data_IF_309306237474
#
_entry.id   IF_309306237474
#
_cell.length_a   1.000
_cell.length_b   1.000
_cell.length_c   1.000
_cell.angle_alpha   90.00
_cell.angle_beta   90.00
_cell.angle_gamma   90.00
#
_symmetry.space_group_name_H-M   'P 1'
#
loop_
_entity.id
_entity.type
_entity.pdbx_description
1 polymer ?
#
# COMPACT_ATOMS: atom_id res chain seq x y z
N UNK A 1 47.64 52.46 -94.14
CA UNK A 1 46.75 53.10 -93.66
C UNK A 1 47.25 53.84 -92.35
N UNK A 2 47.48 54.73 -92.36
CA UNK A 2 47.81 55.78 -90.80
C UNK A 2 46.86 56.00 -89.70
N UNK A 3 47.08 55.55 -88.70
CA UNK A 3 45.94 56.08 -87.52
C UNK A 3 45.80 57.50 -87.53
N UNK A 4 44.24 57.94 -87.18
CA UNK A 4 44.23 59.24 -87.14
C UNK A 4 44.73 59.59 -85.70
N UNK A 5 45.99 60.40 -85.60
CA UNK A 5 46.35 61.13 -83.91
C UNK A 5 45.04 61.88 -83.64
N UNK A 6 44.35 61.43 -82.36
CA UNK A 6 43.35 62.40 -81.65
C UNK A 6 44.49 62.98 -80.83
N UNK A 7 43.79 64.40 -80.52
CA UNK A 7 44.72 65.41 -79.34
C UNK A 7 44.82 64.92 -78.17
N UNK A 8 45.80 65.19 -77.31
CA UNK A 8 45.55 64.76 -75.49
C UNK A 8 44.21 65.57 -75.05
N UNK A 9 44.28 66.73 -75.70
CA UNK A 9 42.97 68.18 -75.42
C UNK A 9 41.08 67.16 -75.63
N UNK A 10 41.66 66.32 -76.31
CA UNK A 10 40.47 65.81 -77.34
C UNK A 10 39.88 64.12 -76.30
N UNK A 11 41.16 64.14 -75.85
CA UNK A 11 40.95 62.34 -75.38
C UNK A 11 40.27 63.11 -73.92
N UNK A 12 41.29 64.29 -72.99
CA UNK A 12 40.33 64.34 -71.88
C UNK A 12 38.96 64.90 -71.74
N UNK A 13 38.77 65.71 -72.99
CA UNK A 13 37.16 66.12 -73.18
C UNK A 13 36.51 65.22 -73.30
N UNK A 14 36.52 64.29 -74.07
CA UNK A 14 35.95 63.32 -74.10
C UNK A 14 35.80 62.26 -72.73
N UNK A 15 36.95 62.41 -72.12
CA UNK A 15 36.54 61.68 -71.03
C UNK A 15 35.97 62.60 -69.91
N UNK A 16 35.71 63.64 -69.60
CA UNK A 16 35.21 64.54 -69.14
C UNK A 16 33.70 64.70 -68.75
N UNK A 17 33.05 64.40 -70.43
CA UNK A 17 32.21 64.09 -71.26
C UNK A 17 31.49 62.96 -70.73
N UNK A 18 31.97 61.91 -70.64
CA UNK A 18 31.69 60.29 -70.36
C UNK A 18 31.19 60.20 -68.69
N UNK A 19 32.35 61.09 -67.93
CA UNK A 19 32.20 61.37 -66.43
C UNK A 19 31.14 62.15 -66.23
N UNK A 20 30.49 63.67 -67.03
CA UNK A 20 29.45 64.00 -66.67
C UNK A 20 28.16 63.61 -66.99
N UNK A 21 28.13 61.89 -67.75
CA UNK A 21 26.99 62.17 -68.40
C UNK A 21 26.89 60.40 -67.59
N UNK A 22 27.77 60.36 -66.61
CA UNK A 22 27.35 59.36 -65.05
C UNK A 22 28.01 58.20 -65.76
N UNK A 23 28.54 58.01 -66.65
CA UNK A 23 29.11 56.41 -67.57
C UNK A 23 30.59 56.38 -67.46
N UNK A 24 30.69 55.08 -67.08
CA UNK A 24 32.21 54.55 -66.57
C UNK A 24 33.40 54.69 -68.04
N UNK A 25 34.40 55.76 -67.66
CA UNK A 25 35.11 55.98 -68.41
C UNK A 25 36.65 54.66 -69.08
N UNK A 26 36.02 54.28 -69.54
CA UNK A 26 36.67 53.06 -70.20
C UNK A 26 37.19 53.53 -71.57
N UNK A 27 38.45 52.57 -72.18
CA UNK A 27 39.16 53.11 -73.14
C UNK A 27 38.38 52.85 -74.55
N UNK A 28 37.29 51.98 -74.18
CA UNK A 28 36.08 51.63 -75.22
C UNK A 28 35.40 52.80 -75.34
N UNK A 29 34.47 52.82 -74.44
CA UNK A 29 33.79 54.63 -74.05
C UNK A 29 34.23 55.88 -74.90
N UNK A 30 35.71 55.63 -74.43
CA UNK A 30 36.58 57.08 -75.12
C UNK A 30 36.52 57.15 -76.30
N UNK A 31 37.22 55.44 -76.98
CA UNK A 31 37.00 55.79 -78.38
C UNK A 31 35.76 56.06 -78.98
N UNK A 32 34.64 55.58 -78.35
CA UNK A 32 33.42 55.67 -78.91
C UNK A 32 32.72 57.14 -78.92
N UNK A 33 33.50 58.25 -78.34
CA UNK A 33 32.99 59.35 -77.99
C UNK A 33 34.02 59.99 -78.92
N UNK A 34 35.53 59.64 -79.12
CA UNK A 34 36.82 60.06 -79.86
C UNK A 34 36.00 59.94 -81.28
N UNK A 35 35.36 58.74 -81.65
CA UNK A 35 35.27 58.22 -82.86
C UNK A 35 36.49 57.45 -83.67
N UNK A 36 37.23 57.23 -83.04
CA UNK A 36 38.25 56.26 -83.17
C UNK A 36 39.30 56.35 -82.20
N UNK A 37 40.87 55.37 -82.78
CA UNK A 37 41.87 55.78 -81.82
C UNK A 37 42.11 54.25 -80.93
N UNK A 38 43.07 53.93 -80.93
CA UNK A 38 43.58 52.62 -79.67
C UNK A 38 43.03 52.92 -78.27
N UNK A 39 42.09 51.77 -78.16
CA UNK A 39 41.53 51.73 -76.30
C UNK A 39 42.55 51.94 -75.58
N UNK A 40 43.55 51.39 -75.20
CA UNK A 40 44.90 51.62 -74.37
C UNK A 40 45.19 52.82 -74.36
N UNK A 41 45.65 53.41 -75.74
CA UNK A 41 46.33 54.69 -75.43
C UNK A 41 45.40 55.88 -75.24
N UNK A 42 43.99 55.61 -75.19
CA UNK A 42 43.28 56.77 -74.89
C UNK A 42 42.78 56.57 -73.47
N UNK A 43 42.82 54.97 -72.72
CA UNK A 43 42.63 54.82 -71.40
C UNK A 43 43.73 55.42 -70.87
N UNK A 44 45.19 55.12 -71.06
CA UNK A 44 46.31 55.89 -70.78
C UNK A 44 46.31 57.16 -70.77
N UNK A 45 46.14 57.99 -71.59
CA UNK A 45 46.23 59.55 -71.26
C UNK A 45 45.09 60.02 -70.27
N UNK A 46 43.76 59.34 -70.09
CA UNK A 46 42.96 59.74 -69.57
C UNK A 46 43.04 59.32 -68.14
N UNK A 47 43.99 58.24 -67.58
CA UNK A 47 44.38 57.91 -66.22
C UNK A 47 45.67 58.75 -65.75
N UNK A 48 46.42 58.81 -66.91
CA UNK A 48 47.38 60.33 -66.48
C UNK A 48 46.85 61.32 -66.13
N UNK A 49 45.79 62.04 -66.86
CA UNK A 49 45.00 62.91 -66.55
C UNK A 49 44.31 63.09 -65.01
N UNK A 50 43.66 61.75 -64.61
CA UNK A 50 43.13 61.87 -63.49
C UNK A 50 44.25 61.81 -62.82
N UNK A 51 45.31 60.75 -62.82
CA UNK A 51 46.99 60.96 -61.73
C UNK A 51 47.20 62.41 -61.64
N UNK A 52 47.01 63.41 -62.51
CA UNK A 52 47.45 64.85 -62.57
C UNK A 52 46.60 65.50 -61.41
N UNK A 53 45.01 64.80 -61.92
CA UNK A 53 43.97 65.86 -61.44
C UNK A 53 44.06 65.27 -59.84
N UNK A 54 44.55 64.15 -59.54
CA UNK A 54 44.48 63.44 -58.10
C UNK A 54 45.66 63.71 -57.20
N UNK A 55 46.40 64.17 -57.82
CA UNK A 55 47.37 64.99 -57.25
C UNK A 55 47.23 66.26 -56.17
N UNK A 56 46.16 66.48 -55.56
CA UNK A 56 45.54 67.39 -54.22
C UNK A 56 46.68 67.95 -54.08
N UNK A 57 46.71 68.97 -54.80
CA UNK A 57 47.36 69.74 -53.93
C UNK A 57 47.48 70.03 -52.08
N UNK A 58 48.22 69.84 -51.72
CA UNK A 58 47.61 69.62 -50.01
C UNK A 58 47.71 70.89 -49.17
N UNK A 59 46.48 71.29 -49.24
CA UNK A 59 46.25 72.77 -49.09
C UNK A 59 46.21 72.83 -47.59
N UNK A 60 47.68 73.64 -47.20
CA UNK A 60 47.90 73.56 -45.59
C UNK A 60 46.11 73.45 -44.92
N UNK A 61 46.45 72.77 -44.08
CA UNK A 61 44.97 72.71 -43.24
C UNK A 61 45.47 74.14 -42.50
N UNK A 62 44.85 75.11 -42.64
CA UNK A 62 44.98 76.08 -41.45
C UNK A 62 44.46 75.82 -40.12
N UNK A 63 45.63 75.67 -39.16
CA UNK A 63 45.53 75.32 -37.94
C UNK A 63 44.29 76.50 -37.37
N UNK A 64 43.19 75.56 -36.81
CA UNK A 64 42.27 76.73 -36.25
C UNK A 64 42.71 77.63 -35.68
N UNK A 65 42.17 78.95 -35.46
CA UNK A 65 42.27 79.88 -34.86
C UNK A 65 42.17 79.75 -33.25
N UNK A 66 42.94 80.10 -32.17
CA UNK A 66 43.44 79.66 -31.53
C UNK A 66 41.93 79.73 -30.11
N UNK A 67 41.57 80.64 -30.58
CA UNK A 67 40.21 81.13 -29.50
C UNK A 67 38.76 79.75 -29.72
N UNK A 68 39.26 79.48 -31.28
CA UNK A 68 38.16 78.37 -31.20
C UNK A 68 38.39 77.00 -30.96
N UNK A 69 39.79 76.93 -30.60
CA UNK A 69 40.47 75.83 -30.28
C UNK A 69 40.50 75.69 -28.69
N UNK A 70 40.33 76.22 -28.49
CA UNK A 70 40.14 76.85 -26.36
C UNK A 70 39.06 76.76 -26.41
N UNK A 71 37.84 76.81 -27.29
CA UNK A 71 36.11 76.71 -26.94
C UNK A 71 35.83 75.36 -27.00
N UNK A 72 36.98 74.66 -27.95
CA UNK A 72 36.47 73.08 -28.82
C UNK A 72 37.20 72.89 -27.99
N UNK A 73 38.36 72.84 -26.67
CA UNK A 73 38.66 72.30 -25.74
C UNK A 73 38.20 72.73 -24.05
N UNK A 74 37.31 72.98 -23.91
CA UNK A 74 36.71 73.50 -22.65
C UNK A 74 35.05 72.75 -23.16
N UNK A 75 34.54 73.17 -24.29
CA UNK A 75 33.68 72.06 -24.86
C UNK A 75 33.38 71.07 -24.40
N UNK A 76 34.70 70.45 -24.94
CA UNK A 76 35.12 68.77 -24.62
C UNK A 76 35.13 68.33 -23.57
N UNK A 77 35.93 69.10 -22.49
CA UNK A 77 36.18 68.95 -21.43
C UNK A 77 35.06 68.84 -20.35
N UNK A 78 33.97 70.06 -20.70
CA UNK A 78 32.80 70.36 -20.11
C UNK A 78 31.87 68.52 -20.55
N UNK A 79 31.87 68.58 -21.70
CA UNK A 79 31.19 67.11 -22.22
C UNK A 79 31.49 66.37 -21.16
N UNK A 80 32.86 65.87 -21.69
CA UNK A 80 33.53 64.95 -20.84
C UNK A 80 33.30 64.77 -19.04
N UNK A 81 33.33 65.66 -18.59
CA UNK A 81 33.24 65.92 -16.54
C UNK A 81 31.72 65.15 -16.67
N UNK A 82 30.44 65.95 -17.69
CA UNK A 82 29.05 65.52 -17.76
C UNK A 82 28.74 64.02 -17.86
N UNK A 83 29.29 63.44 -19.02
CA UNK A 83 29.11 61.95 -19.18
C UNK A 83 29.83 61.25 -17.69
N UNK A 84 31.22 61.75 -17.40
CA UNK A 84 31.70 60.92 -16.10
C UNK A 84 30.61 60.65 -14.93
N UNK A 85 29.77 61.96 -14.77
CA UNK A 85 29.19 62.46 -13.88
C UNK A 85 27.72 61.36 -13.71
N UNK A 86 27.06 61.63 -15.26
CA UNK A 86 25.96 60.81 -15.57
C UNK A 86 26.51 59.29 -15.60
N UNK A 87 27.48 58.91 -15.94
CA UNK A 87 27.87 57.46 -15.63
C UNK A 87 28.09 56.53 -14.20
N UNK A 88 28.46 57.95 -13.14
CA UNK A 88 28.14 57.67 -11.79
C UNK A 88 26.97 57.62 -11.48
N UNK A 89 25.83 58.15 -11.98
CA UNK A 89 24.88 58.34 -11.34
C UNK A 89 23.64 57.09 -11.95
N UNK A 90 23.73 56.58 -13.26
CA UNK A 90 23.43 55.88 -13.76
C UNK A 90 24.28 54.45 -13.07
N UNK A 91 25.42 54.37 -12.68
CA UNK A 91 25.85 53.24 -11.96
C UNK A 91 25.14 53.12 -10.36
N UNK A 92 24.77 53.96 -9.73
CA UNK A 92 24.53 54.30 -8.59
C UNK A 92 22.53 54.21 -8.91
N UNK A 93 21.82 54.62 -9.75
CA UNK A 93 20.66 53.87 -9.99
C UNK A 93 20.68 52.05 -10.24
N UNK A 94 21.52 51.74 -10.75
CA UNK A 94 21.35 49.94 -11.16
C UNK A 94 22.05 49.93 -9.97
N UNK A 95 22.60 50.14 -9.31
CA UNK A 95 23.12 49.19 -7.99
C UNK A 95 22.17 48.95 -7.05
N UNK A 96 21.22 50.58 -6.91
CA UNK A 96 19.86 50.99 -5.89
C UNK A 96 19.18 49.81 -6.09
N UNK A 97 18.69 49.52 -7.77
CA UNK A 97 17.80 48.79 -8.21
C UNK A 97 18.07 47.39 -8.01
N UNK A 98 19.30 46.81 -8.42
CA UNK A 98 19.67 45.93 -8.32
C UNK A 98 20.00 45.00 -6.34
N UNK A 99 20.39 45.82 -5.93
CA UNK A 99 19.98 45.72 -4.14
C UNK A 99 18.70 45.88 -3.39
N UNK A 100 17.50 46.13 -4.44
CA UNK A 100 16.20 46.78 -4.28
C UNK A 100 15.62 45.15 -4.45
N UNK A 101 16.29 44.70 -6.06
CA UNK A 101 15.39 43.86 -6.44
C UNK A 101 15.84 42.38 -5.37
N UNK A 102 17.26 41.95 -5.23
CA UNK A 102 18.02 41.07 -4.34
C UNK A 102 17.30 40.90 -3.19
N UNK A 103 16.91 42.20 -2.12
CA UNK A 103 16.33 42.35 -1.38
C UNK A 103 14.80 41.60 -1.20
N UNK A 104 13.77 42.23 -2.68
CA UNK A 104 12.68 41.30 -2.47
C UNK A 104 12.93 40.04 -2.43
N UNK A 105 13.57 39.26 -3.48
CA UNK A 105 14.27 38.07 -3.51
C UNK A 105 14.07 37.14 -2.31
N UNK A 106 15.21 37.62 -1.51
CA UNK A 106 16.01 37.08 -0.29
C UNK A 106 14.39 37.01 0.70
N UNK A 107 13.90 38.14 1.01
CA UNK A 107 12.29 38.28 1.35
C UNK A 107 11.75 37.16 1.25
N UNK A 108 11.27 36.72 -0.50
CA UNK A 108 10.71 36.20 -1.20
C UNK A 108 10.88 34.71 -0.58
N UNK A 109 12.38 34.36 -0.54
CA UNK A 109 12.73 33.30 -0.45
C UNK A 109 13.08 32.59 0.98
N UNK A 110 12.88 33.60 1.75
CA UNK A 110 12.55 33.20 3.25
C UNK A 110 11.56 33.30 3.57
N UNK A 111 10.30 34.10 3.17
CA UNK A 111 9.03 33.18 3.34
C UNK A 111 8.56 31.94 2.88
N UNK A 112 8.55 31.74 1.60
CA UNK A 112 8.89 30.43 1.19
C UNK A 112 9.21 29.50 1.71
N UNK A 113 10.65 29.75 2.02
CA UNK A 113 11.51 28.88 3.01
C UNK A 113 10.41 28.57 4.50
N UNK A 114 10.30 29.10 5.02
CA UNK A 114 9.27 29.15 6.23
C UNK A 114 8.21 28.74 6.29
N UNK A 115 7.12 28.98 5.18
CA UNK A 115 6.55 28.15 5.11
C UNK A 115 6.48 26.54 4.65
N UNK A 116 7.63 26.16 3.59
CA UNK A 116 7.91 24.79 3.61
C UNK A 116 8.20 24.35 5.05
N UNK A 117 9.15 25.04 5.85
CA UNK A 117 9.85 24.47 7.15
C UNK A 117 8.22 23.72 7.95
N UNK A 118 7.07 24.85 7.84
CA UNK A 118 5.92 24.25 8.80
C UNK A 118 4.78 23.52 8.53
N UNK A 119 5.08 23.49 6.91
CA UNK A 119 4.44 22.70 6.63
C UNK A 119 4.86 20.99 6.37
N UNK A 120 6.34 21.21 6.08
CA UNK A 120 7.26 20.12 6.51
C UNK A 120 7.13 19.42 8.53
N UNK A 121 6.84 20.43 8.85
CA UNK A 121 6.46 19.87 10.41
C UNK A 121 5.21 19.50 10.95
N UNK A 122 4.10 19.71 10.35
CA UNK A 122 3.02 19.67 10.14
C UNK A 122 3.04 18.35 9.56
N UNK A 123 3.42 18.18 8.27
CA UNK A 123 3.26 16.46 7.86
C UNK A 123 4.28 15.52 8.68
N UNK A 124 5.16 15.61 9.21
CA UNK A 124 5.62 14.92 10.52
C UNK A 124 5.22 14.42 11.35
N UNK A 125 4.37 15.39 12.07
CA UNK A 125 3.50 15.15 13.06
C UNK A 125 2.45 14.21 12.67
N UNK A 126 2.07 14.12 11.73
CA UNK A 126 0.79 13.47 11.03
C UNK A 126 1.19 12.37 10.83
N UNK A 127 2.62 11.67 10.74
CA UNK A 127 3.05 10.86 10.46
C UNK A 127 3.24 10.58 11.66
N UNK A 128 4.00 10.48 12.15
CA UNK A 128 4.23 10.10 13.68
C UNK A 128 2.80 9.79 14.39
N UNK A 129 1.82 10.58 14.43
CA UNK A 129 0.25 9.93 14.66
C UNK A 129 -0.40 8.90 14.20
N UNK A 130 -0.11 8.64 12.81
CA UNK A 130 -0.51 7.32 12.06
C UNK A 130 0.54 6.10 12.61
N UNK A 131 1.81 6.57 12.46
CA UNK A 131 2.53 5.74 13.52
C UNK A 131 2.03 5.24 14.72
N UNK A 132 1.89 5.80 15.25
CA UNK A 132 1.20 5.55 16.32
C UNK A 132 0.11 4.52 16.63
N UNK A 133 -1.12 5.22 15.98
CA UNK A 133 -2.53 4.79 15.59
C UNK A 133 -2.35 3.17 14.66
N UNK A 134 -1.17 3.30 13.94
CA UNK A 134 -1.02 1.97 12.90
C UNK A 134 -0.44 0.71 14.39
N UNK A 135 0.62 1.40 15.43
CA UNK A 135 0.77 0.11 16.42
C UNK A 135 -0.23 0.11 17.19
N UNK A 136 -0.66 0.61 17.66
CA UNK A 136 -2.17 0.84 18.00
C UNK A 136 -3.36 -0.34 17.77
N UNK A 137 -3.65 -0.49 16.54
CA UNK A 137 -4.12 -1.66 16.07
C UNK A 137 -3.82 -2.75 15.53
N UNK A 138 -2.40 -2.96 15.53
CA UNK A 138 -1.52 -4.09 15.42
C UNK A 138 -1.07 -4.45 16.78
N UNK A 139 -1.08 -3.82 17.55
CA UNK A 139 -1.33 -4.52 19.26
C UNK A 139 -2.88 -5.06 19.51
N UNK A 140 -3.84 -4.38 19.19
CA UNK A 140 -5.15 -5.18 19.02
C UNK A 140 -5.66 -6.01 17.99
N UNK A 141 -4.86 -6.29 16.95
CA UNK A 141 -5.00 -7.41 16.18
C UNK A 141 -4.61 -8.67 16.86
N UNK A 142 -3.19 -8.48 17.54
CA UNK A 142 -2.24 -9.34 17.80
C UNK A 142 -3.18 -9.69 19.21
N UNK A 143 -3.64 -9.07 20.22
CA UNK A 143 -4.35 -9.64 21.27
C UNK A 143 -5.85 -10.71 21.16
N UNK A 144 -6.66 -9.48 19.75
CA UNK A 144 -7.14 -10.76 19.40
C UNK A 144 -7.15 -11.77 18.58
N UNK A 145 -6.27 -12.12 18.25
CA UNK A 145 -5.29 -13.10 17.75
C UNK A 145 -5.04 -14.20 18.36
N UNK A 146 -4.90 -13.87 19.72
CA UNK A 146 -3.65 -14.60 20.98
C UNK A 146 -5.44 -15.04 21.36
N UNK A 147 -6.52 -14.06 21.86
CA UNK A 147 -7.74 -14.53 21.88
C UNK A 147 -8.76 -15.55 21.26
N UNK A 148 -8.00 -15.73 20.11
CA UNK A 148 -8.90 -16.29 18.96
C UNK A 148 -8.15 -17.95 19.48
N UNK A 149 -6.99 -18.16 19.79
CA UNK A 149 -6.30 -18.96 19.66
C UNK A 149 -6.48 -20.07 20.51
N UNK A 150 -6.54 -19.10 22.07
CA UNK A 150 -6.82 -19.43 23.13
C UNK A 150 -8.39 -20.35 23.40
N UNK A 151 -9.25 -19.15 22.89
CA UNK A 151 -10.59 -19.43 22.34
C UNK A 151 -10.50 -21.23 21.76
N UNK A 152 -10.15 -21.16 20.55
CA UNK A 152 -10.05 -22.56 19.74
C UNK A 152 -9.53 -23.55 20.86
N UNK A 153 -8.14 -23.35 21.70
CA UNK A 153 -7.56 -24.87 22.55
C UNK A 153 -8.50 -25.09 23.36
N UNK A 154 -9.19 -24.15 23.93
CA UNK A 154 -10.46 -24.32 24.96
C UNK A 154 -11.95 -25.03 24.07
N UNK A 155 -12.29 -24.71 23.18
CA UNK A 155 -13.38 -25.73 23.04
C UNK A 155 -13.08 -27.07 21.90
N UNK A 156 -11.39 -26.74 21.73
CA UNK A 156 -11.16 -27.84 21.43
C UNK A 156 -11.17 -29.02 22.72
N UNK A 157 -10.29 -28.48 23.46
CA UNK A 157 -10.69 -29.61 25.31
C UNK A 157 -12.31 -29.59 25.37
N UNK A 158 -12.83 -28.79 25.61
CA UNK A 158 -14.01 -29.06 25.60
C UNK A 158 -14.80 -30.23 24.79
N UNK A 159 -14.61 -30.23 23.85
CA UNK A 159 -15.03 -31.11 22.65
C UNK A 159 -14.65 -32.60 22.89
N UNK A 160 -13.33 -32.85 23.34
CA UNK A 160 -12.55 -33.69 23.90
C UNK A 160 -13.23 -34.44 24.93
N UNK A 161 -13.31 -33.26 26.15
CA UNK A 161 -14.43 -34.14 27.45
C UNK A 161 -15.72 -34.41 27.24
N UNK A 162 -16.31 -33.89 26.05
CA UNK A 162 -17.67 -33.91 26.08
C UNK A 162 -17.56 -35.21 25.16
N UNK A 163 -17.12 -36.11 24.50
CA UNK A 163 -16.86 -37.01 23.63
C UNK A 163 -16.14 -38.42 24.95
N UNK A 164 -15.27 -37.79 25.66
CA UNK A 164 -15.29 -38.88 26.34
C UNK A 164 -16.31 -39.41 27.75
N UNK A 165 -17.00 -38.34 28.04
CA UNK A 165 -18.14 -38.28 29.01
C UNK A 165 -19.52 -38.94 28.10
N UNK A 166 -19.96 -38.71 26.89
CA UNK A 166 -20.13 -39.33 25.96
C UNK A 166 -20.62 -40.73 25.87
N UNK A 167 -19.32 -41.55 25.86
CA UNK A 167 -18.75 -43.01 25.78
C UNK A 167 -18.46 -43.22 27.13
N UNK A 168 -18.64 -42.91 28.04
CA UNK A 168 -18.62 -43.42 29.83
C UNK A 168 -19.95 -43.34 29.87
N UNK A 169 -20.99 -42.25 29.55
CA UNK A 169 -22.54 -42.56 29.33
C UNK A 169 -22.96 -43.75 28.77
N UNK A 170 -22.13 -44.02 27.99
CA UNK A 170 -23.01 -44.95 26.54
C UNK A 170 -22.33 -46.76 27.45
N UNK A 171 -21.16 -46.61 27.78
CA UNK A 171 -21.10 -47.48 28.05
C UNK A 171 -21.40 -48.27 30.10
N UNK A 172 -21.87 -47.13 30.80
CA UNK A 172 -22.54 -47.44 32.02
C UNK A 172 -23.88 -47.56 31.60
N UNK A 173 -24.70 -46.99 30.77
CA UNK A 173 -26.20 -46.97 30.16
C UNK A 173 -26.25 -48.45 29.57
N UNK A 174 -25.29 -48.91 28.86
CA UNK A 174 -24.59 -50.39 28.70
C UNK A 174 -25.10 -51.67 29.53
N UNK A 175 -23.85 -51.24 30.57
CA UNK A 175 -24.20 -52.03 32.10
C UNK A 175 -24.80 -51.91 32.87
N UNK A 176 -25.53 -51.22 32.73
CA UNK A 176 -26.90 -50.97 33.23
C UNK A 176 -28.20 -51.92 32.92
N UNK A 177 -28.09 -51.90 31.47
CA UNK A 177 -28.92 -52.46 30.88
C UNK A 177 -28.50 -54.20 30.77
N UNK A 178 -27.23 -54.31 30.75
CA UNK A 178 -26.84 -55.71 30.96
C UNK A 178 -27.27 -56.11 32.75
N UNK A 179 -27.02 -55.47 33.37
CA UNK A 179 -27.38 -55.97 35.16
C UNK A 179 -28.88 -55.89 35.21
N UNK A 180 -29.54 -55.19 34.46
CA UNK A 180 -30.91 -55.34 34.32
C UNK A 180 -31.52 -56.89 33.90
N UNK A 181 -31.21 -56.86 32.65
CA UNK A 181 -31.44 -57.97 32.08
C UNK A 181 -30.78 -59.30 32.56
N UNK A 182 -29.99 -59.47 33.18
CA UNK A 182 -29.37 -60.46 34.39
C UNK A 182 -30.10 -60.47 35.47
N UNK A 183 -30.61 -59.46 36.25
CA UNK A 183 -31.79 -59.67 37.71
C UNK A 183 -32.77 -60.03 37.08
N UNK A 184 -33.21 -59.60 35.47
CA UNK A 184 -34.57 -60.26 35.41
C UNK A 184 -34.37 -61.97 35.03
N UNK A 185 -33.66 -62.12 34.45
CA UNK A 185 -33.57 -63.75 34.18
C UNK A 185 -33.18 -64.29 35.57
N UNK A 186 -32.46 -63.97 36.79
CA UNK A 186 -32.34 -64.42 37.75
C UNK A 186 -33.80 -64.35 38.74
N UNK A 187 -34.33 -63.36 38.64
CA UNK A 187 -35.66 -63.30 39.44
C UNK A 187 -36.77 -64.55 38.96
N UNK A 188 -36.64 -65.00 37.47
CA UNK A 188 -37.65 -65.73 36.33
C UNK A 188 -36.60 -66.75 37.34
N UNK A 189 -35.74 -67.48 37.13
CA UNK A 189 -35.14 -68.28 37.38
C UNK A 189 -35.48 -68.82 39.15
N UNK A 190 -35.63 -67.83 39.86
CA UNK A 190 -36.06 -68.40 41.64
C UNK A 190 -37.45 -68.11 42.03
N UNK A 191 -38.22 -67.64 40.64
CA UNK A 191 -40.00 -67.84 41.16
C UNK A 191 -40.17 -69.01 40.36
N UNK A 192 -39.48 -69.59 39.59
CA UNK A 192 -39.54 -71.00 37.97
C UNK A 192 -39.06 -72.19 39.73
N UNK A 193 -37.95 -72.11 40.35
CA UNK A 193 -37.66 -72.99 41.29
C UNK A 193 -38.20 -72.76 42.78
N UNK A 194 -38.59 -71.47 43.04
CA UNK A 194 -40.22 -71.61 43.95
C UNK A 194 -41.48 -72.39 43.55
N UNK A 195 -41.79 -72.03 42.29
CA UNK A 195 -42.84 -72.72 41.77
C UNK A 195 -42.68 -74.26 42.19
N UNK A 196 -41.47 -74.65 41.58
CA UNK A 196 -41.30 -76.53 41.82
C UNK A 196 -41.10 -76.77 42.78
N UNK A 197 -40.62 -75.90 43.72
CA UNK A 197 -40.71 -76.41 45.19
C UNK A 197 -42.02 -76.46 45.86
N UNK A 198 -42.66 -75.20 45.80
CA UNK A 198 -44.15 -75.35 46.11
C UNK A 198 -45.13 -76.69 45.32
N UNK A 199 -44.85 -77.26 44.30
CA UNK A 199 -45.45 -78.48 43.55
C UNK A 199 -45.06 -79.52 44.42
N UNK A 200 -43.71 -79.72 43.94
CA UNK A 200 -43.35 -80.93 45.37
C UNK A 200 -43.56 -81.02 46.44
N UNK A 201 -43.55 -79.59 46.97
CA UNK A 201 -44.35 -79.85 48.61
C UNK A 201 -45.76 -79.84 48.74
N UNK A 202 -46.63 -79.85 47.91
CA UNK A 202 -47.83 -80.28 47.71
C UNK A 202 -47.64 -81.33 47.17
N UNK A 203 -47.28 -82.34 46.88
CA UNK A 203 -46.72 -83.94 45.96
C UNK A 203 -46.80 -84.37 47.64
N UNK A 204 -45.46 -84.13 48.29
CA UNK A 204 -45.43 -84.70 49.46
C UNK A 204 -46.33 -84.67 50.39
N UNK A 205 -47.17 -83.34 49.78
CA UNK A 205 -48.08 -83.29 51.52
C UNK A 205 -49.20 -84.35 51.00
N UNK A 206 -50.01 -84.61 49.67
CA UNK A 206 -50.91 -85.45 49.25
C UNK A 206 -50.08 -87.05 49.53
N UNK A 207 -49.38 -87.27 49.06
CA UNK A 207 -48.45 -88.48 49.19
C UNK A 207 -48.21 -88.85 50.72
N UNK A 208 -48.41 -87.88 51.87
CA UNK A 208 -48.04 -88.01 53.44
C UNK A 208 -49.72 -87.92 53.97
N UNK A 209 -51.24 -88.09 53.35
CA UNK A 209 -51.97 -87.76 53.00
C UNK A 209 -52.52 -89.10 52.76
N UNK A 210 -52.47 -89.69 51.59
CA UNK A 210 -52.15 -91.11 51.29
C UNK A 210 -51.61 -92.60 52.35
N UNK A 211 -50.50 -92.09 52.55
CA UNK A 211 -49.46 -92.85 53.44
C UNK A 211 -50.58 -93.10 54.93
N UNK A 212 -51.08 -91.92 55.45
CA UNK A 212 -52.00 -91.63 56.90
C UNK A 212 -53.19 -92.35 56.61
N UNK A 213 -53.84 -92.60 55.25
CA UNK A 213 -55.06 -93.38 55.07
C UNK A 213 -54.81 -94.48 54.88
N UNK A 214 -53.42 -94.63 54.06
CA UNK A 214 -53.51 -96.40 54.18
C UNK A 214 -53.02 -96.89 55.44
N UNK A 215 -52.03 -96.17 56.25
CA UNK A 215 -51.58 -96.71 57.54
C UNK A 215 -53.21 -96.28 58.25
N UNK A 216 -54.08 -96.27 58.51
CA UNK A 216 -55.54 -95.91 59.02
C UNK A 216 -56.03 -97.19 58.55
N UNK A 217 -56.10 -97.25 57.36
CA UNK A 217 -56.88 -98.92 56.62
C UNK A 217 -55.79 -100.23 57.29
N UNK A 218 -54.45 -100.16 57.29
CA UNK A 218 -53.88 -101.61 57.97
C UNK A 218 -54.11 -101.27 59.25
N UNK A 219 -54.03 -100.27 60.04
CA UNK A 219 -54.20 -100.41 61.74
C UNK A 219 -56.07 -100.91 62.19
N UNK A 220 -56.69 -100.54 60.69
CA UNK A 220 -58.31 -101.01 60.74
C UNK A 220 -58.03 -102.74 60.30
N UNK A 221 -57.62 -103.06 59.26
CA UNK A 221 -57.58 -104.36 59.10
C UNK A 221 -56.61 -105.01 60.56
N UNK A 222 -55.88 -105.04 60.78
CA UNK A 222 -55.03 -105.26 62.13
C UNK A 222 -56.30 -105.73 63.44
N UNK A 223 -57.01 -104.53 63.22
CA UNK A 223 -57.83 -105.00 64.48
C UNK A 223 -59.32 -105.41 63.82
N UNK A 224 -59.16 -105.81 62.85
CA UNK A 224 -60.24 -106.77 62.25
C UNK A 224 -60.10 -108.27 62.43
N UNK A 225 -58.88 -108.64 61.80
CA UNK A 225 -57.72 -109.93 61.92
C UNK A 225 -57.49 -110.42 63.28
N UNK A 226 -57.81 -109.00 64.84
CA UNK A 226 -57.89 -109.94 65.87
C UNK A 226 -59.25 -110.38 66.56
N UNK A 227 -59.42 -111.71 66.12
CA UNK A 227 -60.40 -112.88 66.77
C UNK A 227 -61.20 -112.83 68.05
N UNK A 228 -62.64 -112.35 67.81
CA UNK A 228 -63.20 -111.95 69.21
C UNK A 228 -64.43 -113.03 69.21
N UNK A 229 -64.37 -114.38 70.46
CA UNK A 229 -65.48 -114.14 70.92
C UNK A 229 -65.13 -115.61 72.13
N UNK A 230 -66.05 -115.58 73.77
CA UNK A 230 -67.15 -114.79 73.95
C UNK A 230 -67.07 -114.78 75.28
N UNK A 231 -67.95 -114.29 75.87
CA UNK A 231 -68.93 -114.55 76.95
C UNK A 231 -68.39 -114.22 78.44
N UNK A 232 -69.26 -113.31 79.55
CA UNK A 232 -69.18 -113.59 80.53
C UNK A 232 -69.72 -112.41 81.43
N UNK A 233 -70.75 -112.47 82.31
CA UNK A 233 -71.76 -111.67 83.00
C UNK A 233 -71.20 -111.29 84.42
N UNK A 234 -72.12 -110.30 84.88
CA UNK A 234 -71.66 -109.64 86.24
C UNK A 234 -70.65 -109.35 87.23
N UNK A 235 -70.54 -108.38 88.17
CA UNK A 235 -71.15 -107.22 88.56
C UNK A 235 -70.72 -106.54 89.47
N UNK A 236 -71.23 -105.14 89.67
CA UNK A 236 -71.04 -104.18 90.76
C UNK A 236 -69.97 -103.07 91.27
N UNK A 237 -70.19 -102.19 91.61
CA UNK A 237 -69.67 -101.75 92.85
C UNK A 237 -68.43 -100.70 92.19
N UNK A 238 -67.90 -99.42 92.65
CA UNK A 238 -68.89 -98.41 92.99
C UNK A 238 -67.63 -97.16 93.66
N UNK A 239 -67.66 -96.35 93.41
CA UNK A 239 -66.45 -95.01 94.58
C UNK A 239 -66.14 -94.32 93.58
N UNK A 240 -66.49 -92.92 92.76
CA UNK A 240 -65.64 -91.67 92.90
C UNK A 240 -64.59 -91.76 93.92
N UNK A 241 -63.79 -90.62 94.07
CA UNK A 241 -63.61 -89.40 93.15
C UNK A 241 -62.04 -88.74 93.64
N UNK A 242 -62.20 -87.77 92.69
CA UNK A 242 -61.05 -86.60 93.54
C UNK A 242 -59.60 -86.42 93.23
N UNK A 243 -59.25 -85.04 92.68
CA UNK A 243 -58.02 -84.19 92.95
C UNK A 243 -57.01 -84.61 92.24
N UNK A 244 -56.23 -84.12 91.93
CA UNK A 244 -55.56 -82.97 91.14
C UNK A 244 -54.86 -82.22 90.52
#
# INVERSE_FOLDING_TARGET
>A
MRPAEYTLEEIVQAGEALQAAGRNVTGFALRQKVGGGNPNRLKQVWDQHLARSSVAEAVPVAELPVEVAEELAAVTRALTERLAALAVELNDKAVKAAERRVGEVVRAAGEQREQAERELADAAQTVEDLEHQLDGVKGELAATQAQLTEGLVQRQSQAVELAQLRERLSATEQAARMAREQHTAELKQLRDELAKAQARGEEAARMRGELDTLRAQNDALLAALKPSKPSGKTSRSGGSPAST
#
